data_IF_528037859383
#
_entry.id   IF_528037859383
#
_cell.length_a   1.000
_cell.length_b   1.000
_cell.length_c   1.000
_cell.angle_alpha   90.00
_cell.angle_beta   90.00
_cell.angle_gamma   90.00
#
_symmetry.space_group_name_H-M   'P 1'
#
loop_
_entity.id
_entity.type
_entity.pdbx_description
1 polymer ?
#
# COMPACT_ATOMS: atom_id res chain seq x y z
N UNK A 1 -6.08 -28.25 35.16
CA UNK A 1 -4.87 -27.07 34.78
C UNK A 1 -4.71 -26.69 33.32
N UNK A 2 -4.93 -25.89 33.15
CA UNK A 2 -5.01 -25.19 31.71
C UNK A 2 -4.26 -24.46 31.38
N UNK A 3 -2.84 -24.22 30.62
CA UNK A 3 -1.98 -23.27 30.29
C UNK A 3 -2.42 -22.30 29.81
N UNK A 4 -2.70 -21.22 30.53
CA UNK A 4 -3.25 -19.75 29.68
C UNK A 4 -1.59 -19.36 28.83
N UNK A 5 -1.88 -19.90 27.57
CA UNK A 5 -0.71 -19.37 26.50
C UNK A 5 -0.80 -18.06 26.16
N UNK A 6 0.06 -17.23 26.88
CA UNK A 6 0.47 -15.82 27.46
C UNK A 6 1.07 -15.53 25.90
N UNK A 7 0.85 -14.79 25.32
CA UNK A 7 1.43 -14.85 24.39
C UNK A 7 2.06 -13.07 24.35
N UNK A 8 3.46 -13.74 24.01
CA UNK A 8 4.43 -12.79 24.35
C UNK A 8 4.60 -11.76 23.39
N UNK A 9 4.89 -10.88 23.57
CA UNK A 9 4.33 -9.38 23.22
C UNK A 9 6.13 -9.54 22.65
N UNK A 10 6.12 -9.71 21.98
CA UNK A 10 7.70 -10.14 20.93
C UNK A 10 8.13 -8.55 20.35
N UNK A 11 6.98 -7.74 19.89
CA UNK A 11 7.60 -6.37 19.77
C UNK A 11 7.89 -5.25 20.88
N UNK A 12 8.38 -6.23 21.77
CA UNK A 12 9.18 -5.10 23.17
C UNK A 12 10.36 -5.74 23.59
N UNK A 13 10.88 -6.94 22.63
CA UNK A 13 12.64 -7.15 23.08
C UNK A 13 13.40 -6.17 22.77
N UNK A 14 14.09 -6.00 23.65
CA UNK A 14 15.48 -4.39 23.95
C UNK A 14 16.18 -5.10 23.19
N UNK A 15 15.98 -6.10 21.89
CA UNK A 15 16.94 -6.50 20.82
C UNK A 15 17.19 -5.00 19.64
N UNK A 16 18.01 -4.38 19.79
CA UNK A 16 18.32 -4.20 18.43
C UNK A 16 18.11 -4.36 17.16
N UNK A 17 17.08 -3.87 16.41
CA UNK A 17 16.87 -4.18 14.93
C UNK A 17 17.65 -4.49 14.12
N UNK A 18 17.61 -5.65 13.24
CA UNK A 18 18.67 -5.78 12.33
C UNK A 18 18.72 -4.79 11.47
N UNK A 19 19.47 -4.08 10.81
CA UNK A 19 19.50 -3.00 9.71
C UNK A 19 18.86 -3.84 8.50
N UNK A 20 17.37 -3.10 7.99
CA UNK A 20 16.69 -3.66 6.74
C UNK A 20 16.73 -2.67 5.78
N UNK A 21 16.64 -2.91 4.12
CA UNK A 21 16.64 -2.00 3.09
C UNK A 21 15.34 -1.39 3.60
N UNK A 22 14.21 -1.65 4.16
CA UNK A 22 12.81 -1.48 4.54
C UNK A 22 12.50 -0.78 5.82
N UNK A 23 13.88 -0.99 6.49
CA UNK A 23 14.12 -0.14 7.96
C UNK A 23 14.32 1.85 7.53
N UNK A 24 15.87 1.01 6.60
CA UNK A 24 16.26 2.61 6.10
C UNK A 24 15.28 3.34 4.94
N UNK A 25 14.55 3.12 4.43
CA UNK A 25 13.66 3.46 3.68
C UNK A 25 12.30 3.98 4.99
N UNK A 26 12.10 3.17 5.59
CA UNK A 26 10.80 3.81 6.84
C UNK A 26 11.88 5.21 7.85
N UNK A 27 12.97 5.19 7.76
CA UNK A 27 13.39 5.86 8.54
C UNK A 27 13.92 7.45 7.64
N UNK A 28 14.35 7.08 6.45
CA UNK A 28 14.09 8.15 5.40
C UNK A 28 12.36 9.27 5.68
N UNK A 29 11.35 7.93 5.69
CA UNK A 29 10.48 8.67 5.54
C UNK A 29 9.82 9.19 6.82
N UNK A 30 10.33 9.32 8.36
CA UNK A 30 10.10 9.46 9.07
C UNK A 30 10.78 10.69 9.24
N UNK A 31 11.82 11.07 8.52
CA UNK A 31 13.05 12.09 8.57
C UNK A 31 12.26 13.09 7.66
N UNK A 32 11.78 12.74 6.35
CA UNK A 32 11.20 14.08 5.71
C UNK A 32 9.80 14.16 5.75
N UNK A 33 9.06 13.19 6.66
CA UNK A 33 8.07 13.20 7.13
C UNK A 33 8.41 14.27 8.39
N UNK A 34 9.26 14.56 9.30
CA UNK A 34 9.68 15.38 10.51
C UNK A 34 9.72 16.44 9.45
N UNK A 35 10.41 16.84 8.74
CA UNK A 35 11.11 17.81 7.84
C UNK A 35 10.03 18.81 7.36
N UNK A 36 8.72 18.06 6.83
CA UNK A 36 8.02 18.57 5.99
C UNK A 36 6.80 19.12 7.34
N UNK A 37 6.37 18.40 8.42
CA UNK A 37 5.96 18.99 9.62
C UNK A 37 6.63 20.11 10.33
N UNK A 38 8.16 20.39 10.30
CA UNK A 38 8.55 21.69 10.80
C UNK A 38 8.28 22.60 9.53
N UNK A 39 8.40 22.54 8.16
CA UNK A 39 8.36 23.30 7.93
C UNK A 39 7.41 24.13 7.56
N UNK A 40 5.90 23.11 7.19
CA UNK A 40 4.98 23.98 7.71
C UNK A 40 3.86 24.20 9.04
N UNK A 41 5.15 23.77 9.98
CA UNK A 41 4.45 24.50 11.24
C UNK A 41 4.84 25.69 11.48
N UNK A 42 4.01 26.36 12.44
CA UNK A 42 4.19 28.34 12.26
C UNK A 42 4.67 27.88 13.79
N UNK A 43 5.65 27.40 13.95
CA UNK A 43 6.69 27.63 15.74
C UNK A 43 7.58 28.59 15.57
N UNK A 44 7.74 29.57 16.24
CA UNK A 44 9.05 30.88 16.37
C UNK A 44 10.07 30.09 17.41
N UNK A 45 11.93 30.38 16.67
CA UNK A 45 11.67 31.71 16.02
C UNK A 45 11.80 30.92 14.34
N UNK A 46 11.11 31.08 13.64
CA UNK A 46 11.41 30.68 12.43
C UNK A 46 11.98 31.95 11.92
N UNK A 47 13.06 32.16 11.03
CA UNK A 47 13.52 33.21 10.47
C UNK A 47 12.39 33.86 9.67
N UNK A 48 12.06 34.45 9.55
CA UNK A 48 10.63 35.28 8.49
C UNK A 48 11.17 34.66 7.08
N UNK A 49 10.34 33.79 6.39
CA UNK A 49 10.40 33.14 4.53
C UNK A 49 10.97 34.75 4.24
N UNK A 50 12.22 35.26 3.15
CA UNK A 50 12.20 36.48 2.62
C UNK A 50 11.72 36.57 1.52
N UNK A 51 10.66 35.84 0.70
CA UNK A 51 9.63 35.86 -0.12
C UNK A 51 8.45 34.96 0.22
N UNK A 52 7.48 35.53 -0.71
CA UNK A 52 6.19 34.04 -0.60
C UNK A 52 6.52 33.06 -1.73
N UNK A 53 7.75 33.75 -2.55
CA UNK A 53 8.15 32.13 -3.41
C UNK A 53 8.90 31.44 -2.65
N UNK A 54 9.99 31.93 -1.74
CA UNK A 54 10.39 31.02 -1.03
C UNK A 54 9.66 29.91 -0.18
N UNK A 55 8.76 30.69 0.10
CA UNK A 55 7.67 29.36 0.90
C UNK A 55 7.21 28.58 0.08
N UNK A 56 6.56 28.87 -1.27
CA UNK A 56 6.28 27.31 -2.03
C UNK A 56 7.54 27.03 -2.44
N UNK A 57 8.42 27.25 -2.87
CA UNK A 57 9.93 26.39 -2.83
C UNK A 57 9.66 25.14 -1.82
N UNK A 58 10.16 25.99 -0.58
CA UNK A 58 10.08 25.05 0.07
C UNK A 58 9.30 23.82 0.39
N UNK A 59 7.81 24.03 0.55
CA UNK A 59 6.85 23.60 0.29
C UNK A 59 6.95 21.87 -0.48
N UNK A 60 7.12 22.55 -1.74
CA UNK A 60 7.11 22.00 -3.03
C UNK A 60 8.18 21.19 -2.96
N UNK A 61 9.69 21.73 -2.67
CA UNK A 61 10.44 20.38 -2.30
C UNK A 61 10.52 19.40 -1.02
N UNK A 62 9.60 19.92 -0.29
CA UNK A 62 8.90 19.28 0.89
C UNK A 62 8.39 18.26 0.82
N UNK A 63 7.38 18.51 0.10
CA UNK A 63 6.44 16.99 -0.38
C UNK A 63 7.03 16.77 -1.43
N UNK A 64 8.19 17.06 -2.67
CA UNK A 64 8.49 16.13 -3.54
C UNK A 64 9.72 15.06 -2.90
N UNK A 65 10.01 15.22 -1.70
CA UNK A 65 10.94 14.61 -0.92
C UNK A 65 9.72 13.47 0.03
N UNK A 66 9.12 13.79 0.35
CA UNK A 66 7.95 13.50 1.30
C UNK A 66 7.60 11.97 0.34
N UNK A 67 6.53 12.18 -0.70
CA UNK A 67 6.22 11.12 -1.74
C UNK A 67 7.18 10.39 -2.23
N UNK A 68 8.42 11.22 -2.47
CA UNK A 68 9.61 9.83 -2.96
C UNK A 68 10.33 9.05 -1.79
N UNK A 69 10.21 9.48 -0.99
CA UNK A 69 10.50 8.86 0.67
C UNK A 69 9.21 7.27 0.68
N UNK A 70 7.94 7.86 0.46
CA UNK A 70 6.98 6.75 0.34
C UNK A 70 6.82 5.68 -0.76
N UNK A 71 7.19 6.16 -2.10
CA UNK A 71 7.34 5.39 -3.24
C UNK A 71 8.61 4.28 -2.78
N UNK A 72 9.65 5.27 -2.22
CA UNK A 72 11.15 4.05 -1.71
C UNK A 72 10.10 2.73 -0.66
N UNK A 73 9.65 3.22 0.22
CA UNK A 73 9.09 2.45 1.21
C UNK A 73 7.77 1.21 0.53
N UNK A 74 7.28 1.54 -0.45
CA UNK A 74 6.24 1.05 -1.79
C UNK A 74 7.08 -0.16 -2.10
N UNK A 75 8.93 0.01 -2.94
CA UNK A 75 8.87 -0.45 -3.50
C UNK A 75 9.70 -1.45 -2.41
N UNK A 76 9.93 -1.53 -1.41
CA UNK A 76 10.62 -2.26 -0.45
C UNK A 76 9.47 -3.25 -0.26
N UNK A 77 8.55 -2.95 0.34
CA UNK A 77 7.54 -3.36 0.31
C UNK A 77 6.95 -4.72 -0.86
N UNK A 78 6.84 -4.20 -1.95
CA UNK A 78 6.91 -5.10 -3.33
C UNK A 78 7.58 -5.88 -3.68
N UNK A 79 9.47 -5.11 -3.56
CA UNK A 79 10.68 -6.29 -3.31
C UNK A 79 10.28 -7.60 -2.43
N UNK A 80 9.89 -7.43 -1.21
CA UNK A 80 9.35 -8.92 0.11
C UNK A 80 7.98 -9.12 -0.59
N UNK A 81 7.40 -8.55 -1.07
CA UNK A 81 6.19 -9.79 -1.55
C UNK A 81 6.44 -10.87 -3.05
N UNK A 82 7.26 -9.97 -3.27
CA UNK A 82 7.75 -11.07 -4.47
C UNK A 82 8.81 -11.85 -4.18
N UNK A 83 9.67 -11.57 -3.31
CA UNK A 83 10.22 -12.51 -2.69
C UNK A 83 9.89 -13.66 -1.87
N UNK A 84 8.63 -13.58 -0.72
CA UNK A 84 7.38 -14.41 -0.81
C UNK A 84 6.52 -14.74 -1.30
N UNK A 85 6.45 -14.53 -2.53
CA UNK A 85 5.79 -15.46 -3.42
C UNK A 85 6.99 -16.10 -4.17
N UNK A 86 8.00 -16.19 -4.84
CA UNK A 86 8.84 -16.83 -4.95
C UNK A 86 9.30 -18.11 -3.90
N UNK A 87 9.00 -18.04 -2.44
CA UNK A 87 9.68 -18.90 -1.47
C UNK A 87 8.42 -19.70 -1.05
N UNK A 88 7.22 -19.01 -1.90
CA UNK A 88 5.73 -19.81 -1.43
C UNK A 88 4.97 -20.09 -3.03
N UNK A 89 5.45 -20.53 -3.44
CA UNK A 89 5.02 -20.86 -4.99
C UNK A 89 4.07 -21.64 -5.18
N UNK A 90 3.83 -22.76 -4.47
CA UNK A 90 2.32 -23.28 -3.86
C UNK A 90 0.90 -22.58 -3.31
N UNK A 91 1.21 -21.62 -2.67
CA UNK A 91 0.40 -20.86 -2.07
C UNK A 91 0.18 -19.74 -2.97
N UNK A 92 0.73 -19.32 -3.50
CA UNK A 92 0.95 -18.37 -5.01
C UNK A 92 -0.09 -19.29 -5.94
N UNK A 93 0.37 -20.66 -6.29
CA UNK A 93 -0.79 -20.55 -7.37
C UNK A 93 -2.10 -21.56 -6.73
N UNK A 94 -2.31 -21.74 -5.47
CA UNK A 94 -3.76 -21.72 -5.06
C UNK A 94 -4.15 -20.33 -4.86
N UNK A 95 -3.84 -19.56 -4.83
CA UNK A 95 -4.92 -18.40 -4.41
C UNK A 95 -5.12 -17.42 -6.10
N UNK A 96 -3.78 -17.54 -7.25
CA UNK A 96 -4.47 -17.43 -8.74
C UNK A 96 -5.11 -17.99 -9.26
N UNK A 97 -5.45 -19.71 -8.86
CA UNK A 97 -6.65 -20.90 -8.86
C UNK A 97 -8.20 -20.10 -8.92
N UNK A 98 -7.89 -19.87 -7.40
CA UNK A 98 -9.47 -19.63 -6.63
C UNK A 98 -9.88 -17.69 -7.02
N UNK A 99 -8.64 -17.24 -7.61
CA UNK A 99 -8.85 -15.60 -8.51
C UNK A 99 -9.72 -16.06 -9.64
N UNK A 100 -8.63 -17.23 -10.60
CA UNK A 100 -9.82 -17.97 -11.64
C UNK A 100 -10.93 -18.14 -11.61
N UNK A 101 -11.45 -19.08 -10.50
CA UNK A 101 -12.34 -19.45 -10.45
C UNK A 101 -13.68 -18.34 -10.17
N UNK A 102 -13.02 -17.52 -9.50
CA UNK A 102 -14.09 -16.29 -8.85
C UNK A 102 -14.22 -15.26 -10.50
N UNK A 103 -13.22 -15.40 -11.29
CA UNK A 103 -13.53 -14.79 -12.63
C UNK A 103 -14.55 -15.09 -13.52
N UNK A 104 -14.46 -16.92 -13.64
CA UNK A 104 -14.65 -17.55 -14.51
C UNK A 104 -16.53 -17.37 -13.66
N UNK A 105 -17.13 -17.79 -12.49
CA UNK A 105 -18.10 -17.70 -12.14
C UNK A 105 -19.01 -15.87 -12.38
N UNK A 106 -18.17 -15.19 -12.41
CA UNK A 106 -18.26 -13.72 -12.75
C UNK A 106 -19.06 -13.35 -14.44
N UNK A 107 -18.11 -14.04 -15.12
CA UNK A 107 -18.26 -13.87 -16.49
C UNK A 107 -19.42 -15.17 -16.88
N UNK A 108 -20.02 -16.26 -16.47
CA UNK A 108 -21.07 -16.53 -16.40
C UNK A 108 -22.37 -15.87 -16.00
N UNK A 109 -22.34 -15.49 -15.15
CA UNK A 109 -23.09 -14.24 -14.78
C UNK A 109 -23.68 -13.60 -15.45
N UNK A 110 -22.31 -13.18 -16.05
CA UNK A 110 -22.77 -12.15 -17.12
C UNK A 110 -23.14 -12.88 -18.61
N UNK A 111 -22.68 -13.75 -18.57
CA UNK A 111 -23.41 -13.93 -20.11
C UNK A 111 -24.88 -14.46 -19.61
N UNK A 112 -24.80 -15.20 -18.35
CA UNK A 112 -26.54 -15.50 -18.46
C UNK A 112 -27.16 -14.35 -18.34
N UNK A 113 -26.67 -12.81 -17.34
CA UNK A 113 -27.70 -11.81 -17.87
C UNK A 113 -27.71 -11.25 -19.18
N UNK A 114 -27.00 -11.35 -20.10
CA UNK A 114 -26.63 -10.87 -21.59
C UNK A 114 -27.95 -11.43 -22.09
N UNK A 115 -27.54 -12.83 -22.35
CA UNK A 115 -28.61 -14.07 -22.91
C UNK A 115 -29.72 -13.88 -22.43
N UNK A 116 -30.33 -13.69 -21.20
CA UNK A 116 -31.77 -13.46 -20.74
C UNK A 116 -32.18 -11.97 -21.73
N UNK A 117 -31.37 -10.88 -21.52
CA UNK A 117 -31.50 -9.77 -22.34
C UNK A 117 -31.84 -10.11 -23.80
N UNK A 118 -31.19 -11.05 -24.30
CA UNK A 118 -31.57 -11.40 -25.91
C UNK A 118 -32.29 -12.19 -26.17
N UNK A 119 -32.91 -13.12 -25.62
CA UNK A 119 -34.00 -13.64 -25.61
C UNK A 119 -35.59 -12.94 -24.90
N UNK A 120 -35.53 -12.01 -24.40
CA UNK A 120 -36.64 -10.63 -24.26
C UNK A 120 -36.75 -10.47 -25.42
N UNK A 121 -35.58 -9.77 -25.72
CA UNK A 121 -35.87 -8.69 -27.20
C UNK A 121 -36.13 -9.70 -28.48
N UNK A 122 -35.52 -10.96 -28.54
CA UNK A 122 -36.30 -11.65 -29.77
C UNK A 122 -37.60 -11.64 -29.30
N UNK A 123 -38.52 -12.66 -28.36
CA UNK A 123 -39.75 -12.70 -27.69
C UNK A 123 -40.41 -11.42 -28.63
N UNK A 124 -39.94 -10.22 -28.27
CA UNK A 124 -40.75 -9.07 -28.54
C UNK A 124 -40.52 -8.12 -29.83
N UNK A 125 -39.39 -8.75 -30.52
CA UNK A 125 -39.40 -8.49 -31.88
C UNK A 125 -39.91 -9.22 -32.89
N UNK A 126 -39.57 -10.89 -32.41
CA UNK A 126 -39.96 -12.14 -33.32
C UNK A 126 -41.09 -12.92 -33.03
N UNK A 127 -41.23 -12.71 -31.38
CA UNK A 127 -42.50 -13.52 -31.13
C UNK A 127 -44.05 -12.92 -31.53
#
# INVERSE_FOLDING_TARGET
>A
SAAKEESVNLIFEDKELERTPLGDAIDCLLVRWAQLLSNVSSRPPVPAPSTIDHVKEVVEISMYHFRDSCLDVCSEFTKIDLQWQLDHPDEVYEDEMKGLDDALIRQETLLARAHGILDRRSKEFFG
#
